data_IF_504976762314
#
_entry.id   IF_504976762314
#
_cell.length_a   1.000
_cell.length_b   1.000
_cell.length_c   1.000
_cell.angle_alpha   90.00
_cell.angle_beta   90.00
_cell.angle_gamma   90.00
#
_symmetry.space_group_name_H-M   'P 1'
#
loop_
_entity.id
_entity.type
_entity.pdbx_description
1 polymer ?
#
# COMPACT_ATOMS: atom_id res chain seq x y z
N UNK A 1 -29.37 -8.73 3.63
CA UNK A 1 -29.45 -7.97 4.25
C UNK A 1 -28.02 -7.34 4.55
N UNK A 2 -28.10 -6.04 3.97
CA UNK A 2 -26.67 -5.22 4.01
C UNK A 2 -26.58 -4.82 5.42
N UNK A 3 -25.79 -5.03 6.29
CA UNK A 3 -24.79 -4.31 6.94
C UNK A 3 -24.38 -2.69 7.06
N UNK A 4 -24.78 -2.10 8.04
CA UNK A 4 -23.76 -0.81 7.58
C UNK A 4 -22.71 -0.75 8.71
N UNK A 5 -21.33 -0.44 8.21
CA UNK A 5 -20.17 -0.38 8.45
C UNK A 5 -19.70 0.82 8.57
N UNK A 6 -18.88 1.57 9.43
CA UNK A 6 -18.45 2.43 9.53
C UNK A 6 -16.83 2.29 9.92
N UNK A 7 -15.96 2.96 8.79
CA UNK A 7 -14.28 2.42 8.42
C UNK A 7 -14.05 3.87 8.45
N UNK A 8 -12.49 4.15 9.03
CA UNK A 8 -12.08 5.23 8.23
C UNK A 8 -11.25 5.35 7.17
N UNK A 9 -11.68 5.42 6.25
CA UNK A 9 -10.48 4.96 4.91
C UNK A 9 -9.39 6.39 4.56
N UNK A 10 -8.21 5.60 4.82
CA UNK A 10 -7.27 7.31 3.65
C UNK A 10 -7.25 8.23 4.41
N UNK A 11 -7.81 8.02 6.01
CA UNK A 11 -7.67 9.28 6.68
C UNK A 11 -9.64 10.25 6.78
N UNK A 12 -10.53 9.38 5.68
CA UNK A 12 -11.43 9.65 5.84
C UNK A 12 -12.52 8.62 6.25
N UNK A 13 -13.48 9.30 7.47
CA UNK A 13 -14.83 8.84 7.82
C UNK A 13 -15.30 8.19 6.39
N UNK A 14 -15.73 7.10 6.37
CA UNK A 14 -16.99 6.37 5.29
C UNK A 14 -17.83 5.52 6.27
N UNK A 15 -18.94 5.31 5.35
CA UNK A 15 -19.84 4.38 5.95
C UNK A 15 -19.92 3.58 4.37
N UNK A 16 -20.45 2.27 4.81
CA UNK A 16 -20.46 1.35 3.78
C UNK A 16 -21.48 0.15 4.08
N UNK A 17 -22.28 -0.14 2.81
CA UNK A 17 -23.09 -1.34 3.51
C UNK A 17 -22.73 -2.16 2.20
N UNK A 18 -22.45 -3.11 3.66
CA UNK A 18 -21.86 -4.35 3.28
C UNK A 18 -22.76 -5.68 2.97
N UNK A 19 -22.70 -6.56 1.98
CA UNK A 19 -22.97 -7.85 2.53
C UNK A 19 -22.02 -8.48 3.69
N UNK A 20 -23.30 -9.42 4.48
CA UNK A 20 -22.44 -9.88 5.89
C UNK A 20 -21.07 -11.07 5.66
N UNK A 21 -21.34 -11.64 4.00
CA UNK A 21 -20.30 -12.52 3.56
C UNK A 21 -19.08 -11.87 2.99
N UNK A 22 -19.32 -10.90 2.33
CA UNK A 22 -18.39 -10.07 1.51
C UNK A 22 -17.19 -9.83 2.12
N UNK A 23 -16.10 -10.08 1.64
CA UNK A 23 -14.58 -10.10 1.92
C UNK A 23 -14.28 -8.26 1.99
N UNK A 24 -13.61 -7.61 2.79
CA UNK A 24 -13.28 -6.45 3.05
C UNK A 24 -12.66 -6.42 1.44
N UNK A 25 -11.85 -6.63 0.63
CA UNK A 25 -11.25 -6.24 -0.21
C UNK A 25 -12.73 -6.42 -1.58
N UNK A 26 -13.58 -7.13 -1.41
CA UNK A 26 -15.24 -6.75 -2.45
C UNK A 26 -15.11 -5.89 -1.84
N UNK A 27 -15.64 -5.21 -0.78
CA UNK A 27 -16.25 -3.74 -0.21
C UNK A 27 -15.46 -2.89 -0.66
N UNK A 28 -14.19 -2.53 -0.35
CA UNK A 28 -13.19 -1.65 -0.93
C UNK A 28 -13.39 -1.31 -2.54
N UNK A 29 -13.31 -2.00 -3.14
CA UNK A 29 -13.40 -2.58 -4.64
C UNK A 29 -15.51 -1.83 -5.13
N UNK A 30 -16.05 -2.69 -5.17
CA UNK A 30 -17.05 -2.65 -5.77
C UNK A 30 -18.08 -1.40 -4.28
N UNK A 31 -18.22 -1.47 -3.32
CA UNK A 31 -18.50 -0.56 -2.53
C UNK A 31 -18.16 0.90 -2.20
N UNK A 32 -16.52 1.08 -1.71
CA UNK A 32 -16.08 2.01 -1.97
C UNK A 32 -15.25 2.90 -3.24
N UNK A 33 -15.24 2.22 -4.40
CA UNK A 33 -14.93 2.35 -5.37
C UNK A 33 -13.18 2.14 -5.51
N UNK A 34 -12.57 1.60 -4.60
CA UNK A 34 -11.30 1.65 -4.38
C UNK A 34 -10.47 0.71 -5.26
N UNK A 35 -10.00 0.72 -6.52
CA UNK A 35 -9.62 -0.44 -7.58
C UNK A 35 -8.46 -0.74 -7.45
N UNK A 36 -7.68 -0.09 -6.39
CA UNK A 36 -6.43 0.06 -6.50
C UNK A 36 -5.85 -1.49 -5.99
N UNK A 37 -6.11 -1.43 -4.73
CA UNK A 37 -5.93 -2.90 -4.21
C UNK A 37 -6.54 -3.86 -5.10
N UNK A 38 -5.90 -5.34 -5.67
CA UNK A 38 -5.82 -5.90 -6.75
C UNK A 38 -6.49 -7.68 -5.68
N UNK A 39 -7.36 -8.45 -6.63
CA UNK A 39 -7.97 -9.62 -6.57
C UNK A 39 -7.21 -10.86 -7.24
N UNK A 40 -6.19 -11.28 -6.66
CA UNK A 40 -5.06 -11.77 -7.47
C UNK A 40 -5.65 -13.45 -7.10
N UNK A 41 -5.21 -14.04 -6.45
CA UNK A 41 -5.56 -15.09 -5.73
C UNK A 41 -6.88 -15.85 -4.85
N UNK A 42 -7.31 -14.40 -4.26
CA UNK A 42 -8.61 -14.87 -3.36
C UNK A 42 -8.69 -15.76 -2.22
N UNK A 43 -7.24 -16.29 -1.90
CA UNK A 43 -7.13 -17.46 -0.93
C UNK A 43 -5.73 -17.14 0.09
N UNK A 44 -5.56 -15.68 0.13
CA UNK A 44 -5.01 -14.91 0.62
C UNK A 44 -3.33 -15.14 0.72
N UNK A 45 -2.74 -15.59 -0.39
CA UNK A 45 -1.09 -16.38 -0.64
C UNK A 45 -0.64 -15.27 -1.71
N UNK A 46 -1.27 -14.44 -2.62
CA UNK A 46 -0.69 -13.51 -3.37
C UNK A 46 -0.07 -12.22 -3.01
N UNK A 47 -0.85 -11.77 -2.10
CA UNK A 47 -0.22 -10.31 -1.32
C UNK A 47 -0.88 -9.03 -2.00
N UNK A 48 -1.68 -9.84 -3.61
CA UNK A 48 -2.06 -8.60 -4.11
C UNK A 48 -3.41 -7.64 -3.64
N UNK A 49 -3.88 -8.10 -2.56
CA UNK A 49 -4.87 -7.43 -2.14
C UNK A 49 -4.24 -6.60 -0.90
N UNK A 50 -3.12 -6.27 -0.58
CA UNK A 50 -2.67 -6.33 0.87
C UNK A 50 -2.87 -4.34 1.03
N UNK A 51 -3.79 -4.33 2.15
CA UNK A 51 -3.57 -2.91 2.45
C UNK A 51 -3.54 -2.75 4.18
N UNK A 52 -3.30 -1.21 4.96
CA UNK A 52 -3.06 -1.56 6.45
C UNK A 52 -4.31 -1.57 7.15
N UNK A 53 -4.24 -2.31 7.78
CA UNK A 53 -6.02 -2.20 8.99
C UNK A 53 -5.29 -1.64 10.36
N UNK A 54 -5.81 -0.56 10.98
CA UNK A 54 -4.59 -0.62 11.85
C UNK A 54 -3.38 0.00 12.42
N UNK A 55 -2.28 0.37 10.77
CA UNK A 55 -0.84 0.31 10.48
C UNK A 55 -0.49 -1.04 10.55
N UNK A 56 -1.44 -2.36 10.48
CA UNK A 56 -0.78 -3.40 10.10
C UNK A 56 -1.31 -3.94 8.72
N UNK A 57 -0.56 -4.40 7.86
CA UNK A 57 -0.19 -5.42 6.38
C UNK A 57 -1.23 -6.40 7.21
N UNK A 58 -2.54 -6.51 6.24
CA UNK A 58 -3.18 -7.67 5.82
C UNK A 58 -3.49 -7.88 4.48
N UNK A 59 -3.89 -9.11 4.20
CA UNK A 59 -4.62 -9.81 3.49
C UNK A 59 -6.47 -9.55 3.08
N UNK A 60 -6.68 -8.40 2.40
CA UNK A 60 -8.43 -7.74 2.85
C UNK A 60 -8.92 -9.33 1.90
N UNK A 61 -8.79 -10.08 1.28
CA UNK A 61 -9.30 -11.39 1.05
C UNK A 61 -9.64 -12.05 1.70
N UNK A 62 -8.84 -12.18 2.98
CA UNK A 62 -9.52 -13.33 3.94
C UNK A 62 -10.15 -12.30 5.11
N UNK A 63 -10.37 -11.06 4.94
CA UNK A 63 -10.76 -10.07 6.59
C UNK A 63 -12.66 -10.18 5.48
N UNK A 64 -13.39 -10.69 6.80
CA UNK A 64 -14.44 -10.36 6.00
C UNK A 64 -15.09 -8.74 6.23
N UNK A 65 -15.32 -7.95 5.24
CA UNK A 65 -16.10 -6.86 5.36
C UNK A 65 -16.84 -6.17 6.50
N UNK A 66 -17.58 -7.15 7.38
CA UNK A 66 -17.99 -6.34 8.93
C UNK A 66 -17.29 -6.42 9.84
N UNK A 67 -16.24 -7.07 10.06
CA UNK A 67 -14.88 -7.46 10.79
C UNK A 67 -14.25 -5.69 10.79
N UNK A 68 -14.23 -4.95 9.69
CA UNK A 68 -13.47 -4.07 9.66
C UNK A 68 -14.02 -2.48 9.95
N UNK A 69 -15.32 -2.83 10.35
CA UNK A 69 -16.16 -1.96 12.02
C UNK A 69 -15.05 -1.04 12.87
N UNK A 70 -14.88 0.42 12.84
CA UNK A 70 -14.52 0.97 13.46
C UNK A 70 -12.70 1.10 13.09
N UNK A 71 -12.73 0.28 11.70
CA UNK A 71 -11.09 -0.04 11.91
C UNK A 71 -10.46 1.54 10.58
N UNK A 72 -9.14 1.44 11.15
CA UNK A 72 -8.33 2.51 9.69
C UNK A 72 -7.69 1.83 8.68
N UNK A 73 -8.56 2.02 7.78
CA UNK A 73 -7.69 1.40 6.31
C UNK A 73 -6.83 1.79 5.42
N UNK A 74 -6.19 1.52 5.16
CA UNK A 74 -4.74 2.24 4.43
C UNK A 74 -5.19 1.48 3.29
N UNK A 75 -5.17 2.16 1.80
CA UNK A 75 -5.08 1.29 0.90
C UNK A 75 -4.15 2.16 0.15
N UNK A 76 -3.55 1.55 -1.39
CA UNK A 76 -2.61 2.20 -2.37
C UNK A 76 -2.66 3.76 -2.80
N UNK A 77 -4.49 4.00 -2.59
CA UNK A 77 -4.80 5.40 -2.87
C UNK A 77 -4.75 6.57 -1.87
N UNK A 78 -4.04 5.91 -0.68
CA UNK A 78 -3.90 6.92 0.51
C UNK A 78 -2.33 6.62 0.57
N UNK A 79 -1.29 6.11 -0.28
CA UNK A 79 -0.21 5.80 0.10
C UNK A 79 0.69 7.49 0.16
N UNK A 80 -0.26 8.24 -1.36
CA UNK A 80 0.75 9.01 -1.82
C UNK A 80 -0.12 10.53 -0.47
N UNK A 81 0.90 11.47 -0.32
CA UNK A 81 0.85 12.23 0.41
C UNK A 81 0.00 13.39 -0.12
N UNK A 82 -0.07 13.68 -1.05
CA UNK A 82 -1.04 14.50 -1.67
C UNK A 82 -1.08 15.00 -3.31
N UNK A 83 -1.85 15.31 -4.09
CA UNK A 83 -2.05 14.99 -5.59
C UNK A 83 -0.59 15.42 -6.47
N UNK A 84 0.42 16.18 -5.94
CA UNK A 84 1.08 17.03 -6.32
C UNK A 84 2.58 15.94 -5.76
N UNK A 85 2.32 14.79 -5.17
CA UNK A 85 3.37 14.55 -4.68
C UNK A 85 3.78 12.97 -4.47
N UNK A 86 4.53 12.33 -5.52
CA UNK A 86 4.84 10.96 -5.74
C UNK A 86 5.52 10.56 -4.02
N UNK A 87 5.01 9.83 -3.69
CA UNK A 87 6.03 8.65 -1.99
C UNK A 87 6.92 8.64 -2.84
N UNK A 88 8.12 8.27 -1.71
CA UNK A 88 9.11 8.00 -2.06
C UNK A 88 9.24 6.70 -2.34
N UNK A 89 8.35 6.11 -1.84
CA UNK A 89 8.40 4.59 -2.14
C UNK A 89 8.02 4.19 -4.15
N UNK A 90 7.13 4.83 -4.15
CA UNK A 90 6.32 5.07 -5.51
C UNK A 90 7.53 5.69 -6.49
N UNK A 91 8.04 6.35 -6.29
CA UNK A 91 9.20 7.02 -6.83
C UNK A 91 10.46 5.87 -7.33
N UNK A 92 10.77 5.28 -6.00
CA UNK A 92 11.61 4.72 -6.53
C UNK A 92 11.39 2.64 -7.66
N UNK A 93 9.76 2.36 -7.12
CA UNK A 93 9.83 1.33 -7.99
C UNK A 93 9.63 1.60 -9.53
N UNK A 94 9.50 3.41 -9.70
CA UNK A 94 9.43 3.79 -11.15
C UNK A 94 11.01 3.86 -11.98
N UNK A 95 11.64 4.53 -11.09
CA UNK A 95 13.21 4.71 -11.00
C UNK A 95 14.06 3.39 -11.21
N UNK A 96 13.97 2.29 -10.48
CA UNK A 96 14.51 0.93 -10.33
C UNK A 96 13.92 0.03 -11.67
N UNK A 97 12.89 0.57 -12.21
CA UNK A 97 12.54 -0.41 -12.78
C UNK A 97 11.36 -1.92 -12.43
N UNK A 98 11.03 -1.52 -10.97
CA UNK A 98 10.83 -2.60 -9.89
C UNK A 98 8.63 -2.55 -10.36
N UNK A 99 8.37 -2.12 -11.23
CA UNK A 99 6.74 -2.59 -11.71
C UNK A 99 7.23 -2.82 -13.25
N UNK A 100 6.45 -3.64 -13.42
CA UNK A 100 6.17 -4.07 -15.34
C UNK A 100 4.76 -4.46 -15.76
N UNK A 101 3.97 -5.36 -14.96
CA UNK A 101 2.38 -5.54 -15.67
C UNK A 101 1.47 -4.57 -14.33
N UNK A 102 2.35 -4.07 -12.80
CA UNK A 102 1.60 -3.34 -12.45
C UNK A 102 0.58 -3.96 -11.33
N UNK A 103 0.28 -4.90 -11.48
CA UNK A 103 -0.73 -5.79 -10.73
C UNK A 103 -0.64 -6.14 -9.16
N UNK A 104 0.77 -6.46 -8.97
CA UNK A 104 1.47 -6.86 -7.61
C UNK A 104 1.78 -5.49 -7.23
N UNK A 105 2.31 -4.41 -7.39
CA UNK A 105 2.13 -3.40 -7.34
C UNK A 105 2.13 -2.70 -5.79
N UNK A 106 0.57 -2.34 -6.22
CA UNK A 106 -0.16 -1.74 -4.94
C UNK A 106 -0.14 -2.45 -3.67
N UNK A 107 0.15 -3.71 -3.56
CA UNK A 107 0.28 -4.70 -2.50
C UNK A 107 1.83 -4.81 -2.04
N UNK A 108 2.91 -4.05 -2.72
CA UNK A 108 4.27 -4.55 -2.39
C UNK A 108 4.22 -2.76 -2.04
N UNK A 109 3.58 -2.09 -2.44
CA UNK A 109 3.78 -0.80 -2.12
C UNK A 109 3.50 -0.52 -0.52
N UNK A 110 2.51 -0.99 -0.46
CA UNK A 110 1.66 -1.09 1.05
C UNK A 110 2.48 -1.87 2.27
N UNK A 111 2.62 -2.83 1.79
CA UNK A 111 3.49 -4.07 2.71
C UNK A 111 4.71 -3.26 2.82
N UNK A 112 5.68 -2.50 1.47
CA UNK A 112 7.04 -1.64 2.36
C UNK A 112 6.42 -0.38 2.78
N UNK A 113 5.79 -0.14 3.16
CA UNK A 113 5.23 1.23 3.86
C UNK A 113 5.33 1.03 5.29
N UNK A 114 4.32 -0.08 5.63
CA UNK A 114 4.57 -0.70 6.92
C UNK A 114 5.83 -1.02 7.18
N UNK A 115 6.95 -2.03 6.66
CA UNK A 115 8.18 -2.37 6.88
C UNK A 115 8.98 -0.98 7.14
N UNK A 116 9.26 -0.36 5.64
CA UNK A 116 9.62 1.12 6.26
C UNK A 116 9.39 2.25 7.38
N UNK A 117 7.92 2.10 8.46
CA UNK A 117 7.36 3.04 9.05
C UNK A 117 8.05 2.02 10.55
N UNK A 118 7.75 0.21 10.33
CA UNK A 118 8.36 -0.03 11.60
C UNK A 118 9.88 -0.37 11.58
N UNK A 119 10.73 -0.42 10.34
CA UNK A 119 12.42 -0.47 10.33
C UNK A 119 12.10 0.57 9.45
N UNK A 120 12.92 1.68 9.91
CA UNK A 120 13.52 2.68 8.90
C UNK A 120 14.49 2.42 8.21
N UNK A 121 15.39 1.17 8.52
CA UNK A 121 16.84 1.04 7.76
C UNK A 121 16.80 -0.50 7.88
N UNK A 122 15.85 -1.47 6.64
CA UNK A 122 15.90 -2.55 7.01
C UNK A 122 16.90 -3.78 6.25
N UNK A 123 17.57 -4.60 6.71
CA UNK A 123 18.45 -5.06 5.63
C UNK A 123 17.64 -5.71 4.78
N UNK A 124 18.92 -6.32 3.53
CA UNK A 124 18.01 -7.03 2.36
C UNK A 124 17.10 -8.83 2.58
N UNK A 125 17.67 -9.19 3.84
CA UNK A 125 17.40 -10.00 4.01
C UNK A 125 15.60 -9.95 4.75
N UNK A 126 16.05 -8.81 5.94
CA UNK A 126 14.74 -8.43 6.12
C UNK A 126 13.34 -7.55 5.40
N UNK A 127 14.05 -7.26 4.41
CA UNK A 127 13.02 -6.51 2.71
C UNK A 127 12.74 -8.22 2.56
N UNK A 128 13.42 -9.24 1.89
CA UNK A 128 12.98 -10.20 1.70
C UNK A 128 11.56 -10.56 2.44
N UNK A 129 12.28 -11.10 4.10
CA UNK A 129 11.22 -11.57 4.38
C UNK A 129 9.69 -10.85 4.67
N UNK A 130 9.79 -9.30 4.93
CA UNK A 130 8.79 -8.71 5.10
C UNK A 130 8.01 -8.61 3.67
N UNK A 131 8.43 -9.20 2.50
CA UNK A 131 8.02 -9.27 1.17
C UNK A 131 7.37 -10.93 0.99
N UNK A 132 7.77 -11.44 1.58
CA UNK A 132 7.49 -12.91 1.23
C UNK A 132 6.23 -13.44 1.03
N UNK A 133 5.13 -12.82 1.36
CA UNK A 133 3.85 -13.09 1.29
C UNK A 133 2.89 -12.03 0.06
N UNK A 134 4.28 -11.44 -0.60
CA UNK A 134 3.46 -10.75 -1.68
C UNK A 134 4.46 -11.27 -3.42
N UNK A 135 3.65 -12.35 -3.99
CA UNK A 135 4.47 -12.72 -5.25
C UNK A 135 4.57 -11.85 -6.88
N UNK A 136 5.22 -11.66 -7.35
CA UNK A 136 5.43 -11.17 -8.13
C UNK A 136 5.85 -11.93 -9.97
N UNK A 137 5.53 -12.15 -10.61
CA UNK A 137 5.50 -13.04 -11.83
C UNK A 137 6.36 -12.61 -12.77
N UNK A 138 6.82 -10.92 -12.47
CA UNK A 138 7.37 -10.54 -14.03
C UNK A 138 8.98 -10.01 -13.39
N UNK A 139 9.24 -9.47 -12.50
CA UNK A 139 10.47 -8.66 -12.11
C UNK A 139 11.15 -9.84 -11.15
N UNK A 140 11.55 -10.76 -10.90
CA UNK A 140 12.30 -12.10 -10.53
C UNK A 140 12.35 -10.74 -9.38
N UNK A 141 12.35 -10.07 -8.46
CA UNK A 141 11.87 -9.30 -7.00
C UNK A 141 13.59 -8.47 -6.92
N UNK A 142 14.63 -8.72 -7.26
CA UNK A 142 16.09 -7.92 -7.20
C UNK A 142 15.88 -6.52 -7.42
N UNK A 143 14.92 -6.13 -8.27
CA UNK A 143 14.59 -4.53 -9.39
C UNK A 143 13.53 -3.98 -7.48
N UNK A 144 12.52 -5.01 -7.34
CA UNK A 144 11.63 -4.63 -5.96
C UNK A 144 12.30 -4.21 -4.63
N UNK A 145 13.88 -5.28 -4.67
CA UNK A 145 14.37 -5.17 -3.61
C UNK A 145 15.32 -4.00 -3.86
N UNK A 146 15.63 -3.46 -4.53
CA UNK A 146 16.80 -2.45 -4.94
C UNK A 146 15.72 -1.03 -4.79
N UNK A 147 14.55 -1.10 -5.16
CA UNK A 147 13.57 -0.07 -5.29
C UNK A 147 13.88 0.24 -3.36
N UNK A 148 13.38 -0.74 -2.49
CA UNK A 148 13.22 -0.71 -1.11
C UNK A 148 14.22 0.14 -0.39
N UNK A 149 15.30 -0.22 -0.66
CA UNK A 149 16.55 0.16 -0.21
C UNK A 149 17.04 1.19 -0.49
N UNK A 150 16.08 1.45 -2.09
CA UNK A 150 16.54 3.41 -2.02
C UNK A 150 15.66 4.05 -1.99
N UNK A 151 14.05 3.62 -2.02
CA UNK A 151 13.39 4.20 -0.79
C UNK A 151 13.58 4.25 0.58
N UNK A 152 14.26 3.53 1.60
CA UNK A 152 14.41 4.05 2.90
C UNK A 152 15.63 4.82 2.80
N UNK A 153 16.34 4.81 2.44
CA UNK A 153 17.61 6.01 1.69
C UNK A 153 16.97 7.65 1.51
N UNK A 154 15.85 7.83 0.67
CA UNK A 154 14.83 8.99 0.21
C UNK A 154 14.15 9.11 1.47
N UNK A 155 13.69 8.21 2.32
CA UNK A 155 12.70 8.73 3.49
C UNK A 155 13.59 9.61 4.53
N UNK A 156 14.76 8.71 4.23
CA UNK A 156 15.49 9.33 5.78
C UNK A 156 16.59 10.62 5.47
N UNK A 157 16.77 11.32 3.91
CA UNK A 157 17.32 12.50 3.80
C UNK A 157 15.84 13.55 3.81
N UNK A 158 15.94 14.45 4.53
CA UNK A 158 15.60 15.39 4.24
C UNK A 158 14.84 16.49 3.11
N UNK A 159 14.21 16.03 2.69
CA UNK A 159 14.02 16.70 1.33
C UNK A 159 14.79 18.62 1.08
N UNK A 160 15.90 18.48 0.75
CA UNK A 160 16.26 19.43 0.24
C UNK A 160 14.73 20.72 -0.37
N UNK A 161 14.50 21.72 0.95
CA UNK A 161 13.35 22.30 0.54
C UNK A 161 13.62 23.52 -0.57
N UNK A 162 12.92 23.62 -1.67
CA UNK A 162 12.80 23.84 -2.79
C UNK A 162 13.04 25.27 -2.47
N UNK A 163 14.41 25.81 -3.15
CA UNK A 163 14.95 27.25 -2.58
C UNK A 163 13.53 27.61 -3.14
N UNK A 164 13.37 28.58 -2.21
CA UNK A 164 12.70 30.28 -2.31
C UNK A 164 14.00 30.76 -4.20
N UNK A 165 13.44 31.43 -4.86
CA UNK A 165 14.22 32.19 -6.13
C UNK A 165 14.51 33.20 -5.46
N UNK A 166 15.94 33.49 -4.93
CA UNK A 166 16.19 34.96 -4.83
C UNK A 166 15.88 35.51 -6.20
N UNK A 167 14.84 36.49 -6.03
CA UNK A 167 15.21 37.76 -6.93
C UNK A 167 16.24 38.56 -6.71
N UNK A 168 17.03 38.42 -7.38
CA UNK A 168 18.26 39.05 -7.85
C UNK A 168 17.58 40.26 -8.51
N UNK A 169 18.17 41.70 -7.79
CA UNK A 169 17.47 42.99 -8.41
C UNK A 169 18.57 43.31 -10.05
#
# INVERSE_FOLDING_TARGET
MRKLIEVEINGEPRELAVEPHSTLLDALRNDAGLTGTKKGCDVGECGSCTILVDGTPMNSCLMLAPEAHGCKLTTIEGIQPGADTVHPIQDQFMRCGAAQCGFCTPGFVVAIKALLYANPNPTRDEIRFALAGNICRCTGYTKIIEAVEKAAEAIQRPCPSHGATENAQ
#
